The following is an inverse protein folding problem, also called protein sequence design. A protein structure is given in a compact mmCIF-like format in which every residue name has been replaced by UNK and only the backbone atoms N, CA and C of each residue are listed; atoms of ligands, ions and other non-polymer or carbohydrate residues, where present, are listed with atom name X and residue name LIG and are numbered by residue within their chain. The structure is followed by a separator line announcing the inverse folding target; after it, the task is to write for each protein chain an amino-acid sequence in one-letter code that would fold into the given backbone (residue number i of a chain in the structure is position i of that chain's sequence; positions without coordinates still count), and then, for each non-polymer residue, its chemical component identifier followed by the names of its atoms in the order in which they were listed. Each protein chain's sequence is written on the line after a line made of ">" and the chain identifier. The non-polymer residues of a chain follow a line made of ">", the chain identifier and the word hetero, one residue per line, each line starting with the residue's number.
data_IF_170162332581
#
_entry.id   IF_170162332581
#
_cell.length_a   1.000
_cell.length_b   1.000
_cell.length_c   1.000
_cell.angle_alpha   90.00
_cell.angle_beta   90.00
_cell.angle_gamma   90.00
#
_symmetry.space_group_name_H-M   'P 1'
#
loop_
_entity.id
_entity.type
_entity.pdbx_description
1 polymer ?
#
# COMPACT_ATOMS: atom_id res chain seq x y z
N UNK A 1 16.37 -0.18 23.23
CA UNK A 1 15.13 0.91 22.82
C UNK A 1 14.08 0.38 21.98
N UNK A 2 13.09 0.58 22.25
CA UNK A 2 12.05 -0.40 21.58
C UNK A 2 11.39 0.73 20.69
N UNK A 3 11.86 0.50 19.21
CA UNK A 3 11.39 0.84 17.72
C UNK A 3 10.01 -0.14 17.59
N UNK A 4 8.70 -0.12 18.25
CA UNK A 4 7.89 -1.17 18.06
C UNK A 4 6.88 0.01 16.98
N UNK A 5 6.42 0.50 16.23
CA UNK A 5 5.33 0.58 15.54
C UNK A 5 4.27 0.20 15.55
N UNK A 6 4.23 -0.53 16.43
CA UNK A 6 3.00 -1.17 16.70
C UNK A 6 2.34 -0.32 17.89
N UNK A 7 2.98 -0.21 18.89
CA UNK A 7 3.15 -0.11 20.59
C UNK A 7 2.75 2.11 20.56
N UNK A 8 3.56 1.99 18.96
CA UNK A 8 3.61 3.82 18.63
C UNK A 8 2.09 3.67 17.95
N UNK A 9 1.76 3.13 17.06
CA UNK A 9 0.08 3.38 16.35
C UNK A 9 -0.96 3.11 17.44
N UNK A 10 -0.84 2.16 18.42
CA UNK A 10 -1.56 1.98 19.59
C UNK A 10 -1.94 2.66 20.88
N UNK A 11 -0.93 3.71 20.82
CA UNK A 11 -0.88 4.59 21.62
C UNK A 11 -1.18 6.25 20.97
N UNK A 12 -1.05 6.32 19.52
CA UNK A 12 -1.81 7.66 19.12
C UNK A 12 -3.21 7.52 18.42
N UNK A 13 -3.51 6.24 18.38
CA UNK A 13 -4.64 5.41 18.10
C UNK A 13 -5.60 6.60 19.25
N UNK A 14 -5.28 6.00 21.07
CA UNK A 14 -5.36 6.21 22.21
C UNK A 14 -5.73 7.77 21.81
N UNK A 15 -5.01 8.87 21.74
CA UNK A 15 -4.66 10.03 21.75
C UNK A 15 -6.05 10.92 20.97
N UNK A 16 -6.22 10.28 19.52
CA UNK A 16 -7.50 10.23 18.42
C UNK A 16 -8.67 10.22 18.92
N UNK A 17 -8.59 9.02 19.48
CA UNK A 17 -10.17 8.72 19.92
C UNK A 17 -10.92 10.07 21.13
N UNK A 18 -10.24 10.14 22.02
CA UNK A 18 -10.16 11.35 23.15
C UNK A 18 -10.13 12.88 22.36
N UNK A 19 -10.43 12.64 21.22
CA UNK A 19 -10.83 14.06 20.08
C UNK A 19 -9.84 15.05 20.63
N UNK A 20 -8.84 14.69 20.30
CA UNK A 20 -7.20 15.63 20.92
C UNK A 20 -7.18 16.05 19.55
N UNK A 21 -7.29 15.07 18.16
CA UNK A 21 -6.57 15.46 16.91
C UNK A 21 -7.66 14.67 16.09
N UNK A 22 -7.95 14.66 14.88
CA UNK A 22 -8.12 14.27 13.61
C UNK A 22 -7.96 13.36 13.12
N UNK A 23 -6.60 12.39 14.01
CA UNK A 23 -5.86 11.27 13.08
C UNK A 23 -4.10 11.70 13.60
N UNK A 24 -3.53 11.03 13.07
CA UNK A 24 -1.63 10.63 13.05
C UNK A 24 -1.49 11.54 11.42
N UNK A 25 -1.18 12.62 11.65
CA UNK A 25 -0.34 13.54 10.35
C UNK A 25 0.76 13.26 10.61
N UNK A 26 1.23 12.01 9.89
CA UNK A 26 2.38 12.15 9.13
C UNK A 26 2.77 12.47 8.36
N UNK A 27 3.50 13.85 8.70
CA UNK A 27 4.43 14.37 8.33
C UNK A 27 5.60 13.93 7.70
N UNK A 28 5.90 14.18 6.84
CA UNK A 28 6.88 12.87 6.02
C UNK A 28 8.41 13.59 5.32
N UNK A 29 9.11 14.05 6.63
CA UNK A 29 9.91 14.76 6.48
C UNK A 29 11.18 14.15 6.09
N UNK A 30 11.22 12.49 6.05
CA UNK A 30 12.11 11.88 6.01
C UNK A 30 11.99 12.20 4.06
N UNK A 31 10.44 12.02 3.27
CA UNK A 31 10.38 12.05 2.16
C UNK A 31 11.09 13.74 1.59
N UNK A 32 11.07 14.80 2.38
CA UNK A 32 11.70 15.86 1.84
C UNK A 32 13.26 15.85 2.00
N UNK A 33 13.97 15.58 3.13
CA UNK A 33 15.37 14.82 3.73
C UNK A 33 15.96 14.19 2.92
N UNK A 34 15.42 13.23 2.10
CA UNK A 34 16.12 12.64 1.46
C UNK A 34 15.57 12.72 -0.02
N UNK A 35 15.26 13.56 -0.52
CA UNK A 35 14.97 13.89 -1.58
C UNK A 35 13.51 12.32 -2.34
N UNK A 36 12.59 12.24 -1.67
CA UNK A 36 12.11 11.14 -2.24
C UNK A 36 10.90 11.53 -2.87
N UNK A 37 10.84 11.61 -4.48
CA UNK A 37 9.82 12.34 -4.89
C UNK A 37 9.15 11.41 -5.22
N UNK A 38 9.18 10.32 -5.36
CA UNK A 38 8.37 8.84 -5.72
C UNK A 38 8.30 7.83 -4.93
N UNK A 39 7.46 7.36 -4.75
CA UNK A 39 7.31 5.46 -4.11
C UNK A 39 7.07 4.80 -5.33
N UNK A 40 8.10 3.84 -5.20
CA UNK A 40 7.56 2.19 -6.28
C UNK A 40 6.38 2.03 -6.08
N UNK A 41 5.22 1.73 -6.77
CA UNK A 41 4.05 1.97 -7.03
C UNK A 41 3.47 0.51 -8.24
N UNK A 42 3.14 -0.48 -7.85
CA UNK A 42 2.39 -1.38 -9.16
C UNK A 42 0.73 -1.04 -8.91
N UNK A 43 0.69 -1.03 -10.50
CA UNK A 43 -0.59 -0.12 -10.87
C UNK A 43 -1.14 -2.11 -11.77
N UNK A 44 -2.30 -2.41 -11.44
CA UNK A 44 -2.81 -3.37 -12.11
C UNK A 44 -4.48 -2.75 -12.74
N UNK A 45 -4.33 -2.99 -13.93
CA UNK A 45 -5.38 -2.59 -14.60
C UNK A 45 -6.24 -3.94 -14.75
N UNK A 46 -7.84 -3.20 -15.18
CA UNK A 46 -8.54 -4.26 -15.68
C UNK A 46 -9.43 -3.36 -16.25
N UNK A 47 -11.01 -4.34 -16.99
CA UNK A 47 -11.78 -3.33 -17.37
C UNK A 47 -12.82 -2.30 -16.84
N UNK A 48 -12.66 -2.30 -15.57
CA UNK A 48 -13.38 -1.86 -14.35
C UNK A 48 -12.58 -0.07 -14.19
N UNK A 49 -10.96 -0.44 -14.06
CA UNK A 49 -10.34 0.63 -13.63
C UNK A 49 -8.90 0.37 -13.26
N UNK A 50 -8.42 0.59 -12.31
CA UNK A 50 -6.90 0.09 -11.78
C UNK A 50 -7.35 -0.07 -10.13
N UNK A 51 -6.63 -1.06 -9.98
CA UNK A 51 -6.00 -0.87 -8.40
C UNK A 51 -4.35 -0.31 -8.19
N UNK A 52 -4.22 -0.02 -7.19
CA UNK A 52 -2.91 0.81 -7.20
C UNK A 52 -2.47 0.12 -5.68
N UNK A 53 -0.90 -0.18 -5.44
CA UNK A 53 -0.14 -0.29 -4.52
C UNK A 53 1.05 0.07 -4.32
N UNK A 54 1.12 0.80 -3.47
CA UNK A 54 2.69 1.98 -3.11
C UNK A 54 3.19 1.20 -2.25
N UNK A 55 4.93 1.35 -1.90
CA UNK A 55 5.94 0.84 -1.11
C UNK A 55 6.23 0.15 -1.16
N UNK A 56 7.19 -0.07 -0.30
CA UNK A 56 8.30 -1.26 -0.53
C UNK A 56 7.96 -2.56 -0.90
N UNK A 57 6.96 -3.28 -1.78
CA UNK A 57 7.12 -4.59 -1.54
C UNK A 57 7.29 -5.60 -2.82
N UNK A 58 7.62 -6.50 -2.73
CA UNK A 58 8.17 -7.45 -3.87
C UNK A 58 6.60 -7.27 -4.84
N UNK A 59 6.50 -7.34 -5.87
CA UNK A 59 5.42 -7.65 -6.74
C UNK A 59 4.46 -8.67 -6.29
N UNK A 60 5.34 -9.78 -6.47
CA UNK A 60 4.32 -11.05 -6.06
C UNK A 60 3.73 -10.79 -4.57
N UNK A 61 3.95 -10.10 -4.00
CA UNK A 61 3.47 -9.55 -2.55
C UNK A 61 2.27 -8.69 -2.92
N UNK A 62 2.85 -7.52 -3.78
CA UNK A 62 2.13 -6.21 -3.91
C UNK A 62 0.58 -7.28 -4.73
N UNK A 63 0.78 -7.99 -6.03
CA UNK A 63 -0.42 -8.92 -6.78
C UNK A 63 -1.41 -9.78 -5.36
N UNK A 64 -0.65 -10.00 -4.81
CA UNK A 64 -1.34 -11.35 -3.93
C UNK A 64 -2.24 -10.31 -2.95
N UNK A 65 -1.91 -8.96 -2.58
CA UNK A 65 -2.75 -8.28 -2.33
C UNK A 65 -3.84 -7.65 -3.25
N UNK A 66 -3.87 -7.52 -4.06
CA UNK A 66 -5.17 -7.10 -5.24
C UNK A 66 -5.45 -8.29 -5.26
N UNK A 67 -5.36 -9.54 -5.22
CA UNK A 67 -6.17 -10.89 -5.02
C UNK A 67 -6.89 -11.14 -4.10
N UNK A 68 -6.10 -10.71 -3.15
CA UNK A 68 -7.34 -10.67 -1.97
C UNK A 68 -7.84 -9.78 -1.74
N UNK A 69 -7.81 -8.21 -2.07
CA UNK A 69 -8.62 -7.29 -1.81
C UNK A 69 -8.92 -6.25 -2.68
N UNK A 70 -8.31 -6.51 -3.84
CA UNK A 70 -8.38 -5.41 -4.65
C UNK A 70 -9.51 -5.46 -5.58
N UNK A 71 -9.70 -4.60 -7.13
CA UNK A 71 -11.15 -4.86 -7.86
C UNK A 71 -10.67 -5.98 -9.49
N UNK A 72 -9.33 -5.56 -9.16
CA UNK A 72 -8.63 -6.12 -10.44
C UNK A 72 -7.96 -7.73 -9.96
N UNK A 73 -8.61 -8.01 -9.22
CA UNK A 73 -8.14 -9.44 -8.51
C UNK A 73 -7.93 -10.42 -9.11
N UNK A 74 -8.77 -10.80 -10.39
CA UNK A 74 -8.85 -11.72 -11.78
C UNK A 74 -7.12 -11.66 -12.86
N UNK A 75 -7.49 -10.30 -12.82
CA UNK A 75 -6.28 -10.26 -13.14
C UNK A 75 -4.94 -10.30 -12.63
N UNK A 76 -4.79 -10.02 -11.38
CA UNK A 76 -3.65 -10.07 -10.82
C UNK A 76 -3.40 -11.59 -10.48
N UNK A 77 -4.21 -12.37 -10.15
CA UNK A 77 -4.15 -13.86 -10.19
C UNK A 77 -3.79 -14.26 -11.51
N UNK A 78 -4.17 -14.24 -12.31
CA UNK A 78 -3.41 -14.34 -13.99
C UNK A 78 -1.65 -14.44 -13.58
N UNK A 79 -1.67 -12.95 -13.17
CA UNK A 79 0.21 -12.26 -13.39
C UNK A 79 0.67 -13.26 -12.17
N UNK A 80 0.08 -13.40 -11.57
CA UNK A 80 1.02 -14.59 -10.61
C UNK A 80 1.31 -15.82 -10.95
N UNK A 81 0.16 -16.19 -11.48
CA UNK A 81 0.31 -17.96 -12.41
C UNK A 81 0.87 -17.75 -13.62
N UNK A 82 1.76 -16.75 -13.81
CA UNK A 82 2.68 -16.44 -14.85
C UNK A 82 1.72 -16.41 -16.49
N UNK A 83 0.48 -16.14 -16.56
CA UNK A 83 -0.22 -16.10 -17.58
C UNK A 83 -0.58 -14.35 -17.26
N UNK A 84 0.86 -13.98 -18.20
CA UNK A 84 0.76 -12.43 -18.42
C UNK A 84 -0.26 -12.69 -19.50
N UNK A 85 -0.98 -11.27 -19.64
CA UNK A 85 -1.79 -11.22 -20.54
C UNK A 85 -1.40 -11.61 -22.26
N UNK A 86 -2.13 -12.73 -22.71
CA UNK A 86 -2.05 -13.33 -23.91
C UNK A 86 -3.04 -12.11 -24.71
N UNK A 87 -2.62 -11.25 -25.17
CA UNK A 87 -3.40 -10.82 -26.51
C UNK A 87 -4.39 -11.51 -26.87
N UNK A 88 -5.81 -11.13 -27.00
CA UNK A 88 -7.05 -11.69 -27.84
C UNK A 88 -6.96 -10.66 -29.19
#
# INVERSE_FOLDING_TARGET
>A
RDNDLKATADAVLSLVKDGATDGVQIDPTLFTKYDIRSVPTLVVYCRQGYDVIRGNLRVKQALEKVVTAGDCRQVAAGLLDGAGDKPQ
#
